data_IF_677547213427
#
_entry.id   IF_677547213427
#
_cell.length_a   1.000
_cell.length_b   1.000
_cell.length_c   1.000
_cell.angle_alpha   90.00
_cell.angle_beta   90.00
_cell.angle_gamma   90.00
#
_symmetry.space_group_name_H-M   'P 1'
#
loop_
_entity.id
_entity.type
_entity.pdbx_description
1 polymer ?
#
# COMPACT_ATOMS: atom_id res chain seq x y z
N UNK A 1 12.78 6.54 11.59
CA UNK A 1 13.70 6.16 12.27
C UNK A 1 14.66 6.06 11.01
N UNK A 2 15.47 6.26 11.02
CA UNK A 2 16.35 5.26 9.57
C UNK A 2 16.84 3.87 9.78
N UNK A 3 16.46 2.77 8.82
CA UNK A 3 16.82 1.80 8.82
C UNK A 3 18.07 1.36 9.85
N UNK A 4 17.99 0.62 10.77
CA UNK A 4 18.63 -0.26 11.12
C UNK A 4 19.69 -0.31 10.51
N UNK A 5 21.35 0.03 10.86
CA UNK A 5 22.27 -0.01 10.41
C UNK A 5 23.09 -1.40 9.88
N UNK A 6 22.17 -2.26 9.80
CA UNK A 6 22.25 -3.75 9.36
C UNK A 6 21.08 -4.12 8.69
N UNK A 7 20.40 -3.08 8.10
CA UNK A 7 19.41 -3.97 6.95
C UNK A 7 19.62 -4.32 5.83
N UNK A 8 18.97 -5.60 5.46
CA UNK A 8 19.56 -6.27 4.29
C UNK A 8 19.50 -4.87 2.88
N UNK A 9 18.38 -4.46 2.68
CA UNK A 9 18.01 -3.11 1.68
C UNK A 9 19.36 -2.12 1.96
N UNK A 10 19.37 -1.86 2.88
CA UNK A 10 20.78 -0.75 3.24
C UNK A 10 22.40 -1.95 2.71
N UNK A 11 21.97 -3.05 2.65
CA UNK A 11 23.65 -3.26 2.56
C UNK A 11 23.38 -3.62 0.64
N UNK A 12 22.24 -4.50 -0.01
CA UNK A 12 21.90 -3.68 -0.99
C UNK A 12 22.56 -2.01 -2.02
N UNK A 13 21.61 -1.48 -1.71
CA UNK A 13 22.47 -0.21 -2.02
C UNK A 13 23.53 0.02 -1.81
N UNK A 14 24.21 -0.23 -0.70
CA UNK A 14 25.79 0.29 -0.30
C UNK A 14 26.74 -0.72 -1.54
N UNK A 15 26.49 -1.78 -1.86
CA UNK A 15 26.65 -2.49 -3.01
C UNK A 15 26.96 -2.22 -4.10
N UNK A 16 25.67 -1.36 -4.48
CA UNK A 16 25.57 -0.92 -6.02
C UNK A 16 26.24 0.63 -6.07
N UNK A 17 25.80 1.28 -4.89
CA UNK A 17 27.07 2.54 -4.76
C UNK A 17 28.49 2.64 -4.80
N UNK A 18 29.18 1.20 -4.08
CA UNK A 18 30.46 0.97 -4.07
C UNK A 18 30.82 0.32 -5.91
N UNK A 19 29.86 -0.52 -6.68
CA UNK A 19 30.04 -1.46 -7.63
C UNK A 19 30.53 -2.61 -7.37
N UNK A 20 30.80 -2.86 -5.75
CA UNK A 20 31.16 -4.13 -5.44
C UNK A 20 29.78 -5.16 -5.63
N UNK A 21 29.66 -6.21 -6.69
CA UNK A 21 28.37 -6.65 -7.01
C UNK A 21 28.90 -8.03 -6.86
N UNK A 22 28.04 -8.90 -6.29
CA UNK A 22 27.82 -9.68 -5.24
C UNK A 22 27.48 -10.83 -6.73
N UNK A 23 27.60 -12.29 -6.82
CA UNK A 23 27.30 -13.17 -7.78
C UNK A 23 25.53 -13.17 -8.12
N UNK A 24 24.80 -13.39 -6.68
CA UNK A 24 23.50 -13.64 -6.56
C UNK A 24 22.90 -12.22 -6.25
N UNK A 25 21.76 -12.08 -6.43
CA UNK A 25 20.54 -10.79 -5.42
C UNK A 25 18.97 -11.31 -5.27
N UNK A 26 18.91 -11.30 -4.36
CA UNK A 26 17.33 -11.75 -3.88
C UNK A 26 16.40 -10.58 -3.55
N UNK A 27 15.58 -9.93 -4.67
CA UNK A 27 14.76 -9.06 -4.35
C UNK A 27 13.08 -9.48 -3.87
N UNK A 28 12.88 -8.89 -2.64
CA UNK A 28 11.82 -9.52 -2.42
C UNK A 28 10.43 -9.03 -1.69
N UNK A 29 9.45 -8.90 -1.30
CA UNK A 29 8.96 -7.53 -0.58
C UNK A 29 7.37 -7.30 -1.23
N UNK A 30 6.68 -6.65 -0.30
CA UNK A 30 5.24 -6.09 -0.68
C UNK A 30 5.35 -4.79 -1.80
N UNK A 31 6.00 -4.17 -2.05
CA UNK A 31 5.86 -3.10 -3.14
C UNK A 31 6.91 -3.49 -4.03
N UNK A 32 5.76 -3.20 -5.13
CA UNK A 32 6.51 -4.19 -6.42
C UNK A 32 7.63 -2.34 -6.82
N UNK A 33 7.00 -1.06 -6.75
CA UNK A 33 7.59 0.08 -7.15
C UNK A 33 8.90 0.04 -6.30
N UNK A 34 9.33 0.00 -5.50
CA UNK A 34 10.72 -0.41 -4.76
C UNK A 34 11.49 -1.35 -5.56
N UNK A 35 11.13 -2.64 -5.50
CA UNK A 35 11.60 -3.93 -6.62
C UNK A 35 11.93 -3.02 -7.70
N UNK A 36 10.98 -2.90 -8.59
CA UNK A 36 11.38 -2.09 -9.57
C UNK A 36 12.77 -1.16 -9.76
N UNK A 37 12.46 -0.48 -9.33
CA UNK A 37 13.56 0.37 -9.29
C UNK A 37 14.96 0.24 -8.45
N UNK A 38 14.80 -1.04 -7.84
CA UNK A 38 15.81 -1.90 -7.39
C UNK A 38 16.00 -2.38 -8.48
N UNK A 39 15.52 -3.62 -9.39
CA UNK A 39 16.01 -3.65 -10.56
C UNK A 39 16.98 -3.01 -11.47
N UNK A 40 16.25 -1.82 -11.53
CA UNK A 40 16.64 -0.55 -12.95
C UNK A 40 18.02 -0.31 -12.46
N UNK A 41 18.20 -0.36 -10.93
CA UNK A 41 19.56 0.80 -10.28
C UNK A 41 20.39 -0.38 -10.27
N UNK A 42 20.27 -1.50 -10.35
CA UNK A 42 21.08 -2.62 -10.36
C UNK A 42 21.54 -3.01 -11.94
N UNK A 43 21.08 -3.07 -12.69
CA UNK A 43 21.22 -3.47 -13.79
C UNK A 43 22.01 -2.09 -14.59
N UNK A 44 21.50 -0.65 -14.22
CA UNK A 44 22.31 0.78 -14.53
C UNK A 44 23.47 0.65 -14.11
N UNK A 45 24.05 -0.21 -12.76
CA UNK A 45 24.87 -0.11 -12.31
C UNK A 45 25.82 -0.77 -13.00
N UNK A 46 25.49 -2.20 -13.60
CA UNK A 46 25.71 -3.27 -13.41
C UNK A 46 26.40 -3.01 -14.95
N UNK A 47 25.16 -2.99 -15.70
CA UNK A 47 25.72 -3.50 -17.08
C UNK A 47 25.56 -1.70 -17.76
N UNK A 48 26.51 -1.47 -19.01
CA UNK A 48 26.99 -0.34 -19.28
C UNK A 48 25.73 -0.07 -20.67
N UNK A 49 25.18 0.84 -20.99
CA UNK A 49 23.83 1.11 -22.15
C UNK A 49 24.34 0.78 -23.48
N UNK A 50 25.76 1.02 -23.71
CA UNK A 50 26.16 0.53 -25.19
C UNK A 50 26.29 -0.88 -25.17
N UNK A 51 26.46 -1.70 -24.26
CA UNK A 51 26.32 -3.12 -24.07
C UNK A 51 25.29 -3.96 -23.73
N UNK A 52 24.19 -3.26 -23.62
CA UNK A 52 23.08 -3.72 -22.78
C UNK A 52 22.72 -4.60 -23.20
N UNK A 53 22.08 -4.87 -24.63
CA UNK A 53 21.25 -5.87 -25.50
C UNK A 53 22.48 -7.31 -25.48
N UNK A 54 23.37 -7.26 -24.84
CA UNK A 54 24.29 -8.48 -25.60
C UNK A 54 24.56 -9.39 -23.34
N UNK A 55 24.62 -8.34 -22.67
CA UNK A 55 24.69 -8.54 -21.19
C UNK A 55 23.35 -8.52 -20.12
N UNK A 56 22.59 -8.30 -20.77
CA UNK A 56 21.35 -8.49 -20.14
C UNK A 56 20.39 -9.09 -20.70
N UNK A 57 19.90 -10.19 -19.63
CA UNK A 57 18.55 -11.36 -20.19
C UNK A 57 17.85 -10.75 -18.79
N UNK A 58 16.29 -10.81 -19.21
CA UNK A 58 15.37 -10.73 -18.26
C UNK A 58 13.94 -12.13 -18.99
N UNK A 59 14.02 -12.60 -17.88
CA UNK A 59 13.37 -14.12 -18.47
C UNK A 59 11.91 -13.83 -16.75
N UNK A 60 11.10 -14.53 -17.27
CA UNK A 60 10.26 -15.20 -16.67
C UNK A 60 10.58 -16.79 -15.85
N UNK A 61 10.35 -16.41 -14.40
CA UNK A 61 10.77 -17.88 -13.26
C UNK A 61 9.89 -18.98 -14.40
N UNK A 62 8.56 -19.10 -14.51
CA UNK A 62 7.54 -19.86 -15.11
C UNK A 62 8.03 -20.63 -16.24
N UNK A 63 9.04 -19.87 -17.18
CA UNK A 63 9.07 -20.60 -18.67
C UNK A 63 10.61 -20.92 -18.69
N UNK A 64 11.63 -21.19 -17.18
CA UNK A 64 12.64 -21.09 -17.00
C UNK A 64 12.76 -23.24 -16.99
N UNK A 65 13.87 -23.58 -17.74
CA UNK A 65 14.29 -24.74 -17.41
C UNK A 65 15.22 -25.16 -16.94
N UNK A 66 15.85 -26.02 -16.14
CA UNK A 66 17.25 -25.98 -15.42
C UNK A 66 18.58 -25.89 -16.95
N UNK A 67 18.29 -26.15 -17.91
CA UNK A 67 19.17 -25.79 -19.19
C UNK A 67 19.26 -24.79 -19.53
N UNK A 68 18.29 -23.97 -19.80
CA UNK A 68 18.09 -23.00 -20.23
C UNK A 68 18.67 -21.78 -18.90
N UNK A 69 18.08 -21.95 -17.73
CA UNK A 69 18.94 -21.33 -16.76
C UNK A 69 20.38 -21.37 -16.30
N UNK A 70 21.08 -22.76 -16.49
CA UNK A 70 22.48 -22.75 -16.81
C UNK A 70 23.07 -22.51 -18.04
N UNK A 71 22.49 -22.46 -19.14
CA UNK A 71 23.09 -21.44 -20.25
C UNK A 71 23.20 -20.05 -19.95
N UNK A 72 22.11 -19.38 -19.76
CA UNK A 72 22.20 -17.89 -19.29
C UNK A 72 23.01 -17.62 -18.31
N UNK A 73 22.96 -18.79 -17.36
CA UNK A 73 24.81 -18.36 -16.23
C UNK A 73 25.84 -18.66 -15.69
N UNK A 74 25.56 -19.21 -16.87
CA UNK A 74 27.59 -20.08 -17.97
C UNK A 74 28.27 -19.05 -18.53
N UNK A 75 27.08 -18.23 -19.50
CA UNK A 75 27.53 -17.20 -20.40
C UNK A 75 28.30 -16.04 -19.40
N UNK A 76 29.82 -16.13 -20.38
CA UNK A 76 30.33 -14.84 -20.47
C UNK A 76 29.92 -13.60 -20.47
N UNK A 77 30.43 -12.25 -19.94
CA UNK A 77 30.16 -10.70 -20.24
C UNK A 77 30.45 -10.97 -21.84
N UNK A 78 30.08 -10.00 -22.80
CA UNK A 78 30.50 -9.57 -23.86
C UNK A 78 31.25 -8.33 -24.07
N UNK A 79 32.01 -8.06 -24.35
CA UNK A 79 32.39 -6.59 -24.61
C UNK A 79 31.96 -5.54 -23.19
N UNK A 80 31.71 -6.21 -22.06
CA UNK A 80 31.82 -5.44 -20.34
C UNK A 80 32.21 -6.46 -19.97
N UNK A 81 31.72 -6.07 -18.16
CA UNK A 81 33.04 -6.55 -17.14
C UNK A 81 31.76 -7.98 -16.90
N UNK A 82 30.62 -7.15 -16.73
CA UNK A 82 29.46 -7.96 -16.29
C UNK A 82 28.33 -8.24 -17.32
N UNK A 83 27.88 -9.16 -16.86
CA UNK A 83 26.65 -10.03 -17.40
C UNK A 83 25.33 -9.85 -16.21
N UNK A 84 24.14 -9.39 -16.49
CA UNK A 84 23.06 -9.63 -15.37
C UNK A 84 22.10 -10.17 -15.99
N UNK A 85 21.56 -11.41 -15.08
CA UNK A 85 20.58 -12.12 -15.38
C UNK A 85 19.22 -11.71 -14.20
N UNK A 86 18.13 -11.47 -14.84
CA UNK A 86 17.13 -11.58 -14.10
C UNK A 86 16.19 -12.52 -14.44
N UNK A 87 16.17 -12.90 -12.93
CA UNK A 87 14.64 -13.91 -12.85
C UNK A 87 13.55 -12.99 -12.35
N UNK A 88 12.11 -12.97 -12.77
CA UNK A 88 11.14 -12.55 -12.60
C UNK A 88 10.48 -13.18 -12.17
N UNK A 89 9.71 -13.26 -10.71
CA UNK A 89 8.51 -14.28 -10.45
C UNK A 89 9.59 -15.41 -10.55
N UNK A 90 10.48 -15.68 -9.49
CA UNK A 90 11.44 -16.36 -9.25
C UNK A 90 10.74 -17.99 -8.39
N UNK A 91 9.91 -17.47 -7.85
CA UNK A 91 8.98 -18.45 -7.05
C UNK A 91 7.90 -19.40 -8.10
N UNK A 92 7.91 -18.93 -9.19
CA UNK A 92 7.21 -19.46 -10.93
C UNK A 92 8.13 -20.87 -11.56
N UNK A 93 9.69 -20.50 -10.93
CA UNK A 93 10.71 -21.68 -11.11
C UNK A 93 10.22 -22.98 -11.04
N UNK A 94 10.33 -23.71 -11.87
CA UNK A 94 10.06 -25.15 -12.26
C UNK A 94 10.64 -26.51 -11.36
N UNK A 95 10.77 -27.31 -10.54
CA UNK A 95 11.54 -28.13 -9.36
C UNK A 95 12.29 -28.34 -10.16
N UNK A 96 12.85 -28.92 -11.37
CA UNK A 96 14.38 -29.13 -12.20
C UNK A 96 14.96 -27.50 -11.95
N UNK A 97 14.40 -26.61 -12.25
CA UNK A 97 15.70 -25.61 -12.14
C UNK A 97 15.83 -24.54 -10.92
N UNK A 98 14.77 -24.71 -10.12
CA UNK A 98 15.31 -24.77 -8.62
C UNK A 98 16.38 -25.89 -7.93
N UNK A 99 16.02 -26.82 -8.28
CA UNK A 99 17.45 -27.79 -7.82
C UNK A 99 18.53 -27.20 -8.35
N UNK A 100 18.86 -27.02 -9.76
CA UNK A 100 19.75 -26.43 -10.32
C UNK A 100 20.34 -24.91 -10.02
N UNK A 101 18.96 -24.23 -9.50
CA UNK A 101 19.51 -22.92 -8.83
C UNK A 101 19.97 -22.99 -7.45
N UNK A 102 19.89 -23.86 -6.54
CA UNK A 102 20.53 -24.43 -5.00
C UNK A 102 22.15 -24.76 -5.58
N UNK A 103 22.34 -25.68 -6.40
CA UNK A 103 23.45 -25.89 -6.74
C UNK A 103 24.68 -24.89 -7.24
N UNK A 104 24.04 -24.00 -8.31
CA UNK A 104 24.66 -22.90 -8.17
C UNK A 104 24.86 -21.66 -7.20
N UNK A 105 23.90 -21.68 -6.54
CA UNK A 105 24.07 -20.97 -5.75
C UNK A 105 24.86 -21.38 -4.85
N UNK A 106 25.06 -22.34 -4.48
CA UNK A 106 26.04 -22.81 -3.39
C UNK A 106 27.27 -22.92 -3.64
N UNK A 107 27.81 -23.20 -5.30
CA UNK A 107 29.03 -22.96 -5.63
C UNK A 107 29.18 -20.91 -5.87
N UNK A 108 28.21 -20.22 -5.80
CA UNK A 108 28.55 -19.11 -6.25
C UNK A 108 28.55 -18.40 -4.36
N UNK A 109 28.13 -18.81 -3.45
CA UNK A 109 28.54 -18.50 -2.23
C UNK A 109 29.91 -18.65 -1.81
N UNK A 110 30.42 -19.89 -2.34
CA UNK A 110 31.84 -20.03 -1.96
C UNK A 110 32.85 -19.28 -2.28
N UNK A 111 32.36 -18.43 -3.33
CA UNK A 111 33.55 -17.73 -3.90
C UNK A 111 33.85 -16.00 -3.26
N UNK A 112 33.74 -16.29 -1.71
CA UNK A 112 33.71 -14.94 -1.03
C UNK A 112 35.08 -13.76 -1.68
N UNK A 113 34.69 -12.55 -2.03
CA UNK A 113 35.81 -11.65 -2.37
C UNK A 113 35.74 -11.89 -3.80
N UNK A 114 35.65 -12.32 -4.67
CA UNK A 114 36.09 -12.60 -6.08
C UNK A 114 34.94 -12.06 -6.75
N UNK A 115 34.97 -10.93 -7.48
CA UNK A 115 33.52 -10.50 -8.22
C UNK A 115 33.03 -10.83 -9.13
N UNK A 116 32.23 -11.24 -9.27
CA UNK A 116 31.54 -12.12 -10.18
C UNK A 116 31.13 -11.25 -11.48
N UNK A 117 31.40 -12.01 -12.77
CA UNK A 117 31.47 -11.33 -13.85
C UNK A 117 29.83 -11.66 -14.41
N UNK A 118 28.97 -12.60 -13.74
CA UNK A 118 27.76 -12.71 -13.95
C UNK A 118 26.62 -12.60 -12.59
N UNK A 119 25.77 -11.68 -12.58
CA UNK A 119 25.06 -10.84 -11.62
C UNK A 119 23.82 -11.80 -11.69
N UNK A 120 23.32 -12.72 -11.20
CA UNK A 120 21.82 -13.07 -10.80
C UNK A 120 20.93 -12.10 -9.87
N UNK A 121 19.38 -11.87 -10.41
CA UNK A 121 18.66 -11.08 -9.77
C UNK A 121 16.98 -12.29 -9.50
N UNK A 122 17.21 -12.37 -8.24
CA UNK A 122 15.97 -13.30 -8.19
C UNK A 122 15.11 -12.30 -7.87
N UNK A 123 13.99 -11.67 -8.81
CA UNK A 123 12.61 -11.03 -7.94
C UNK A 123 11.70 -11.77 -8.13
N UNK A 124 10.90 -11.63 -6.40
CA UNK A 124 9.77 -12.58 -6.10
C UNK A 124 8.36 -11.34 -6.31
N UNK A 125 7.51 -11.79 -6.49
CA UNK A 125 6.28 -11.33 -6.49
C UNK A 125 5.45 -11.13 -5.59
N UNK A 126 4.90 -10.10 -5.51
CA UNK A 126 4.49 -9.75 -3.94
C UNK A 126 3.48 -10.81 -3.65
N UNK A 127 3.07 -10.99 -2.19
CA UNK A 127 2.21 -11.86 -1.66
C UNK A 127 2.68 -12.94 -0.77
N UNK A 128 1.57 -14.11 -0.35
CA UNK A 128 2.67 -15.07 0.31
C UNK A 128 3.48 -16.30 -0.26
N UNK A 129 2.65 -16.07 -1.66
CA UNK A 129 3.23 -17.37 -2.92
C UNK A 129 4.56 -16.38 -3.22
N UNK A 130 4.88 -15.39 -2.99
CA UNK A 130 6.26 -15.01 -3.76
C UNK A 130 7.20 -14.50 -2.62
N UNK A 131 7.45 -15.22 -1.54
CA UNK A 131 8.18 -15.58 0.05
C UNK A 131 9.27 -16.54 -0.61
N UNK A 132 10.92 -15.65 -0.77
CA UNK A 132 11.94 -16.47 -1.00
C UNK A 132 12.16 -17.46 0.34
N UNK A 133 12.69 -18.49 0.05
CA UNK A 133 12.60 -19.64 1.07
C UNK A 133 14.22 -19.31 1.54
N UNK A 134 14.48 -19.80 2.71
CA UNK A 134 15.60 -19.70 3.74
C UNK A 134 17.19 -19.91 3.01
N UNK A 135 16.94 -20.95 1.93
CA UNK A 135 18.05 -21.62 1.48
C UNK A 135 18.44 -20.27 0.41
N UNK A 136 17.97 -19.46 -0.35
CA UNK A 136 17.81 -18.63 -0.97
C UNK A 136 18.29 -16.92 -0.30
N UNK A 137 17.48 -17.01 0.98
CA UNK A 137 18.05 -16.20 1.84
C UNK A 137 19.57 -15.94 2.07
N UNK A 138 19.92 -16.94 2.47
CA UNK A 138 21.26 -17.56 3.40
C UNK A 138 22.21 -17.22 1.80
N UNK A 139 21.83 -17.48 1.19
CA UNK A 139 23.04 -17.61 -0.24
C UNK A 139 23.40 -16.34 -1.51
N UNK A 140 22.48 -15.51 -0.74
CA UNK A 140 22.01 -14.03 -1.73
C UNK A 140 22.19 -13.01 -0.97
N UNK A 141 22.98 -12.00 -1.36
CA UNK A 141 22.47 -10.75 -1.07
C UNK A 141 20.74 -10.44 -0.88
N UNK A 142 19.69 -10.67 0.22
CA UNK A 142 18.83 -10.35 0.09
C UNK A 142 18.56 -8.71 0.34
N UNK A 143 17.56 -8.64 -0.06
CA UNK A 143 16.97 -6.93 -0.05
C UNK A 143 15.04 -7.10 0.31
N UNK A 144 14.66 -6.99 1.17
CA UNK A 144 13.34 -7.18 1.87
C UNK A 144 12.59 -5.29 1.35
N UNK A 145 11.89 -5.33 0.57
CA UNK A 145 10.93 -3.89 -0.15
C UNK A 145 9.75 -3.90 0.33
N UNK A 146 9.54 -3.95 1.69
CA UNK A 146 8.40 -3.31 2.33
C UNK A 146 7.44 -2.38 1.71
N UNK A 147 6.68 -1.83 2.07
CA UNK A 147 5.57 -0.93 1.92
C UNK A 147 6.45 0.18 2.83
N UNK A 148 6.31 1.60 2.66
CA UNK A 148 6.61 2.41 2.94
C UNK A 148 5.65 2.94 4.22
N UNK A 149 6.03 3.41 5.75
CA UNK A 149 5.02 3.55 6.59
C UNK A 149 4.53 5.36 6.23
N UNK A 150 3.16 5.10 6.68
CA UNK A 150 2.43 6.76 6.43
C UNK A 150 2.91 7.93 6.83
N UNK A 151 4.04 8.20 7.91
CA UNK A 151 4.63 8.45 8.37
C UNK A 151 5.92 9.39 7.42
N UNK A 152 6.40 8.32 6.41
CA UNK A 152 7.80 8.51 5.71
C UNK A 152 7.34 8.76 4.71
N UNK A 153 5.49 8.57 3.82
CA UNK A 153 5.10 9.29 2.24
C UNK A 153 5.46 10.38 2.13
N UNK A 154 5.48 11.51 3.05
CA UNK A 154 5.52 13.10 2.30
C UNK A 154 6.96 13.45 2.02
N UNK A 155 7.55 12.86 2.75
CA UNK A 155 9.41 12.89 2.58
C UNK A 155 9.68 12.17 1.39
N UNK A 156 9.16 11.00 1.18
CA UNK A 156 8.99 10.23 -0.21
C UNK A 156 8.89 11.08 -1.19
N UNK A 157 7.71 11.49 -1.17
CA UNK A 157 6.61 12.22 -1.96
C UNK A 157 7.89 13.42 -2.71
N UNK A 158 8.65 14.55 -1.61
CA UNK A 158 9.28 15.85 -1.86
C UNK A 158 10.59 15.00 -2.41
N UNK A 159 11.11 13.92 -1.78
CA UNK A 159 12.61 13.39 -2.31
C UNK A 159 12.11 12.93 -4.13
N UNK A 160 11.28 11.72 -4.39
CA UNK A 160 11.16 11.55 -6.10
C UNK A 160 11.10 12.74 -7.00
N UNK A 161 9.72 13.50 -6.36
CA UNK A 161 9.70 14.74 -7.19
C UNK A 161 11.39 15.85 -6.99
N UNK A 162 11.82 16.01 -6.49
CA UNK A 162 13.15 16.81 -6.40
C UNK A 162 14.44 15.69 -7.20
N UNK A 163 14.30 14.73 -6.78
CA UNK A 163 15.53 13.80 -7.87
C UNK A 163 14.87 13.53 -9.05
N UNK A 164 13.91 12.80 -8.90
CA UNK A 164 13.96 11.99 -10.30
C UNK A 164 13.11 13.08 -11.41
N UNK A 165 12.35 14.12 -10.81
CA UNK A 165 11.50 14.94 -11.92
C UNK A 165 12.21 16.42 -11.14
N UNK A 166 12.94 16.92 -10.73
CA UNK A 166 13.37 18.29 -10.57
C UNK A 166 12.52 19.09 -10.22
N UNK A 167 11.78 18.99 -9.66
CA UNK A 167 10.67 19.72 -9.05
C UNK A 167 10.50 19.67 -7.49
N UNK A 168 10.31 20.56 -7.02
CA UNK A 168 10.17 21.22 -5.53
C UNK A 168 8.56 21.13 -5.33
N UNK A 169 8.12 20.35 -4.06
CA UNK A 169 6.44 19.91 -3.39
C UNK A 169 6.79 20.79 -2.49
N UNK A 170 5.42 21.57 -2.06
CA UNK A 170 5.51 21.77 -0.70
C UNK A 170 4.89 20.69 0.66
N UNK A 171 5.47 20.69 1.88
CA UNK A 171 4.76 19.53 2.56
C UNK A 171 3.65 19.39 2.96
N UNK A 172 2.31 20.85 2.17
CA UNK A 172 1.24 21.29 2.30
C UNK A 172 0.32 19.94 1.11
N UNK A 173 1.48 19.93 0.26
CA UNK A 173 0.50 19.28 -1.32
C UNK A 173 1.09 17.98 -1.06
N UNK A 174 2.51 17.08 -0.71
CA UNK A 174 2.58 16.26 -0.31
C UNK A 174 1.70 15.61 0.56
N UNK A 175 1.21 16.17 1.51
CA UNK A 175 0.07 15.64 2.80
C UNK A 175 -1.23 15.47 1.98
N UNK A 176 -1.75 17.06 1.15
CA UNK A 176 -2.54 16.57 0.47
C UNK A 176 -2.72 14.97 -0.67
N UNK A 177 -1.84 15.19 -1.23
CA UNK A 177 -1.32 13.76 -2.29
C UNK A 177 -1.26 12.39 -1.60
N UNK A 178 -0.84 12.37 -0.70
CA UNK A 178 -0.82 11.32 0.39
C UNK A 178 -2.05 10.51 0.51
N UNK A 179 -3.06 11.91 1.17
CA UNK A 179 -4.30 11.48 1.19
C UNK A 179 -5.28 10.97 0.33
N UNK A 180 -4.71 11.65 -0.61
CA UNK A 180 -5.74 11.50 -2.01
C UNK A 180 -5.30 9.79 -2.63
N UNK A 181 -4.36 9.80 -2.50
CA UNK A 181 -3.98 8.32 -3.34
C UNK A 181 -3.33 7.11 -2.41
N UNK A 182 -2.89 7.72 -1.31
CA UNK A 182 -2.48 6.79 -0.32
C UNK A 182 -1.36 6.20 -0.20
N UNK A 183 -0.57 4.86 0.05
CA UNK A 183 0.34 4.72 0.29
C UNK A 183 1.40 3.68 -0.85
N UNK A 184 0.14 3.63 -2.29
CA UNK A 184 0.96 3.05 -3.25
C UNK A 184 2.02 3.86 -4.04
N UNK A 185 2.93 3.76 -3.98
CA UNK A 185 4.29 4.08 -4.77
C UNK A 185 4.09 4.47 -6.07
N UNK A 186 3.83 3.07 -6.61
CA UNK A 186 3.58 3.72 -7.81
C UNK A 186 2.42 4.55 -8.57
N UNK A 187 1.42 4.74 -7.91
CA UNK A 187 0.39 5.39 -8.08
C UNK A 187 0.71 7.11 -7.93
N UNK A 188 1.29 6.97 -6.62
CA UNK A 188 2.23 8.46 -6.25
C UNK A 188 3.08 9.27 -7.47
N UNK A 189 4.05 8.37 -7.73
CA UNK A 189 5.11 8.58 -8.93
C UNK A 189 4.39 9.35 -10.20
N UNK A 190 3.24 8.25 -10.40
CA UNK A 190 2.26 8.52 -12.02
C UNK A 190 1.32 10.22 -11.60
N UNK A 191 1.18 10.43 -10.32
CA UNK A 191 0.62 11.27 -10.01
C UNK A 191 1.51 12.88 -10.18
N UNK A 192 2.33 12.45 -9.23
CA UNK A 192 3.80 13.08 -9.44
C UNK A 192 4.32 13.85 -10.86
N UNK A 193 4.29 13.26 -11.86
CA UNK A 193 4.56 12.62 -13.72
C UNK A 193 3.71 14.01 -13.69
N UNK A 194 2.58 13.83 -13.83
CA UNK A 194 1.65 14.22 -14.27
C UNK A 194 1.41 16.12 -13.26
N UNK A 195 1.68 16.19 -12.26
CA UNK A 195 1.75 17.49 -11.74
C UNK A 195 2.92 18.02 -12.16
N UNK A 196 3.98 17.53 -12.15
CA UNK A 196 5.32 18.48 -12.59
C UNK A 196 4.89 18.72 -13.97
N UNK A 197 4.44 17.79 -15.16
CA UNK A 197 4.23 18.22 -16.32
C UNK A 197 3.31 19.49 -16.22
N UNK A 198 2.25 19.65 -15.37
CA UNK A 198 1.00 20.86 -15.38
C UNK A 198 1.97 21.57 -14.67
N UNK A 199 2.27 21.57 -14.06
CA UNK A 199 3.79 22.83 -13.08
C UNK A 199 4.82 23.62 -13.66
N UNK A 200 5.09 22.84 -15.19
CA UNK A 200 6.20 23.12 -16.06
C UNK A 200 7.66 22.99 -15.31
N UNK A 201 7.61 22.46 -14.42
CA UNK A 201 8.90 22.28 -13.31
C UNK A 201 9.05 23.59 -12.37
N UNK A 202 7.91 24.28 -12.14
CA UNK A 202 7.38 24.86 -11.11
C UNK A 202 7.40 24.04 -9.68
N UNK A 203 7.49 24.73 -8.47
CA UNK A 203 7.00 24.20 -7.17
C UNK A 203 5.40 23.52 -7.71
N UNK A 204 5.45 22.02 -6.94
CA UNK A 204 4.01 21.84 -6.91
C UNK A 204 3.14 22.23 -5.35
N UNK A 205 2.51 23.07 -5.28
CA UNK A 205 1.40 23.06 -4.12
C UNK A 205 0.08 22.47 -4.16
N UNK A 206 -0.18 22.73 -3.09
CA UNK A 206 -2.06 22.02 -2.82
C UNK A 206 -2.82 23.08 -4.03
N UNK A 207 -2.34 23.83 -4.84
CA UNK A 207 -3.69 24.07 -6.18
C UNK A 207 -3.18 23.37 -7.04
N UNK A 208 -1.84 22.89 -7.38
CA UNK A 208 -1.76 22.01 -8.57
C UNK A 208 -2.15 20.84 -8.18
N UNK A 209 -2.30 20.45 -7.21
CA UNK A 209 -3.06 19.46 -6.39
C UNK A 209 -4.36 19.26 -6.35
N UNK A 210 -5.29 20.01 -6.42
CA UNK A 210 -6.44 20.23 -6.74
C UNK A 210 -6.86 20.46 -7.87
N UNK A 211 -6.20 21.00 -8.97
CA UNK A 211 -6.53 20.80 -10.30
C UNK A 211 -5.94 20.07 -10.92
N UNK A 212 -5.08 18.63 -10.89
CA UNK A 212 -4.79 17.95 -11.70
C UNK A 212 -5.54 16.66 -10.91
N UNK A 213 -5.24 16.36 -9.98
CA UNK A 213 -5.73 15.10 -9.02
C UNK A 213 -7.62 15.28 -8.67
N UNK A 214 -7.90 16.43 -8.55
CA UNK A 214 -9.16 16.67 -8.17
C UNK A 214 -9.41 16.50 -6.64
N UNK A 215 -8.51 16.90 -5.54
CA UNK A 215 -8.66 16.54 -4.30
C UNK A 215 -7.60 18.06 -3.82
N UNK A 216 -8.93 18.25 -3.12
CA UNK A 216 -8.71 20.07 -1.95
C UNK A 216 -8.92 19.19 -0.33
N UNK A 217 -8.55 19.96 0.28
CA UNK A 217 -8.05 19.50 1.73
C UNK A 217 -9.62 19.69 2.18
N UNK A 218 -10.05 19.03 3.21
CA UNK A 218 -11.17 18.96 3.48
C UNK A 218 -12.80 18.30 2.49
N UNK A 219 -11.79 17.26 1.52
CA UNK A 219 -12.92 17.11 0.30
C UNK A 219 -11.92 15.28 0.28
N UNK A 220 -11.41 15.00 1.19
CA UNK A 220 -10.78 13.37 1.19
C UNK A 220 -11.72 12.47 1.54
N UNK A 221 -11.41 11.08 0.77
CA UNK A 221 -12.03 10.08 1.71
C UNK A 221 -11.82 9.94 3.11
N UNK A 222 -10.75 10.09 3.70
CA UNK A 222 -10.79 10.38 5.16
C UNK A 222 -12.06 11.53 5.50
N UNK A 223 -11.43 12.80 5.35
CA UNK A 223 -12.78 13.69 5.91
C UNK A 223 -14.44 13.27 5.48
N UNK A 224 -14.76 12.24 4.50
CA UNK A 224 -16.13 11.53 4.56
C UNK A 224 -16.27 11.05 5.61
N UNK A 225 -15.04 10.32 5.56
CA UNK A 225 -15.65 9.18 6.88
C UNK A 225 -15.73 9.66 7.90
N UNK A 226 -15.38 10.80 8.25
CA UNK A 226 -15.51 11.34 9.35
C UNK A 226 -16.31 12.23 9.99
N UNK A 227 -16.85 13.02 8.67
CA UNK A 227 -18.39 13.34 8.71
C UNK A 227 -19.61 11.90 8.97
N UNK A 228 -19.26 11.24 8.46
CA UNK A 228 -20.49 10.11 8.52
C UNK A 228 -20.29 9.52 9.74
N UNK A 229 -19.00 9.35 10.23
CA UNK A 229 -18.78 8.77 12.36
C UNK A 229 -19.55 10.15 12.58
N UNK A 230 -19.14 10.89 12.47
CA UNK A 230 -20.18 12.35 13.02
C UNK A 230 -21.73 12.34 13.34
N UNK A 231 -22.20 11.46 12.15
CA UNK A 231 -23.68 11.62 11.82
C UNK A 231 -24.25 12.77 10.53
N UNK A 232 -23.47 13.53 10.13
CA UNK A 232 -23.11 14.69 9.36
C UNK A 232 -23.32 14.20 8.10
N UNK A 233 -24.91 14.15 7.56
CA UNK A 233 -25.17 13.57 6.68
C UNK A 233 -25.00 14.49 5.44
N UNK A 234 -25.95 16.38 5.77
CA UNK A 234 -25.37 17.37 5.07
C UNK A 234 -23.69 17.25 4.34
N UNK A 235 -23.00 17.14 4.95
CA UNK A 235 -21.58 16.99 5.05
C UNK A 235 -21.38 16.46 4.01
N UNK A 236 -20.91 14.88 4.61
CA UNK A 236 -20.88 13.80 3.63
C UNK A 236 -21.59 13.27 2.35
N UNK A 237 -23.32 13.57 2.43
CA UNK A 237 -23.74 13.90 0.72
C UNK A 237 -22.72 14.90 0.22
N UNK A 238 -22.78 15.88 0.27
CA UNK A 238 -22.07 17.36 -0.21
C UNK A 238 -20.63 16.25 -0.93
N UNK A 239 -19.51 15.60 -0.16
CA UNK A 239 -18.60 14.94 -0.45
C UNK A 239 -18.78 13.90 -0.90
N UNK A 240 -19.87 13.31 -1.86
CA UNK A 240 -20.24 12.23 -2.72
C UNK A 240 -19.38 12.12 -3.72
N UNK A 241 -19.88 13.37 -4.44
CA UNK A 241 -19.36 13.14 -6.06
C UNK A 241 -17.81 13.79 -6.18
N UNK A 242 -17.44 14.26 -5.06
CA UNK A 242 -15.77 14.97 -4.97
C UNK A 242 -15.15 13.72 -4.67
N UNK A 243 -15.18 12.50 -3.77
CA UNK A 243 -14.57 11.29 -3.20
C UNK A 243 -14.35 10.48 -4.17
N UNK A 244 -15.58 10.47 -5.22
CA UNK A 244 -15.65 9.41 -6.51
C UNK A 244 -14.89 9.88 -7.71
N UNK A 245 -14.51 10.81 -8.05
CA UNK A 245 -13.65 11.35 -8.73
C UNK A 245 -11.45 11.52 -8.20
N UNK A 246 -11.93 10.94 -7.25
CA UNK A 246 -10.61 10.68 -6.50
C UNK A 246 -9.67 9.67 -7.09
N UNK A 247 -8.29 9.66 -7.08
CA UNK A 247 -7.20 8.38 -7.77
C UNK A 247 -7.85 7.18 -6.72
N UNK A 248 -8.73 5.65 -7.60
CA UNK A 248 -8.55 4.50 -6.73
C UNK A 248 -9.83 4.83 -6.38
N UNK A 249 -10.40 5.60 -5.93
CA UNK A 249 -12.18 5.76 -5.10
C UNK A 249 -12.89 5.41 -6.21
N UNK A 250 -14.01 4.14 -5.73
CA UNK A 250 -15.06 3.68 -6.30
C UNK A 250 -16.02 3.35 -5.29
N UNK A 251 -17.10 3.50 -5.59
CA UNK A 251 -18.56 2.96 -4.63
C UNK A 251 -18.25 1.71 -4.10
N UNK A 252 -17.41 0.58 -4.57
CA UNK A 252 -16.84 -0.49 -3.47
C UNK A 252 -16.04 0.02 -2.33
N UNK A 253 -15.20 0.50 -2.67
CA UNK A 253 -13.64 0.84 -1.95
C UNK A 253 -14.28 2.12 -1.25
N UNK A 254 -15.34 2.81 -1.50
CA UNK A 254 -15.76 3.66 0.24
C UNK A 254 -16.64 2.82 1.29
N UNK A 255 -17.68 2.25 0.44
CA UNK A 255 -18.14 1.13 1.45
C UNK A 255 -17.30 -0.04 2.37
N UNK A 256 -16.13 -0.45 1.30
CA UNK A 256 -15.18 -1.01 2.52
C UNK A 256 -14.72 -0.33 3.35
N UNK A 257 -14.57 0.97 3.42
CA UNK A 257 -13.88 2.04 3.95
C UNK A 257 -15.21 2.25 5.30
N UNK A 258 -16.15 2.82 5.18
CA UNK A 258 -17.28 2.97 6.03
C UNK A 258 -17.45 1.96 6.52
N UNK A 259 -17.38 0.29 6.12
CA UNK A 259 -17.55 -1.28 6.73
C UNK A 259 -16.27 -1.14 7.75
N UNK A 260 -14.88 -0.93 7.37
CA UNK A 260 -13.98 -0.98 8.50
C UNK A 260 -14.12 0.37 9.85
N UNK A 261 -14.58 1.06 9.50
CA UNK A 261 -15.09 2.21 10.24
C UNK A 261 -16.04 2.00 11.22
N UNK A 262 -17.12 1.05 10.83
CA UNK A 262 -17.93 1.16 11.32
C UNK A 262 -17.58 -0.10 12.49
N UNK A 263 -17.30 -1.28 11.32
CA UNK A 263 -16.59 -2.19 12.40
C UNK A 263 -15.49 -2.10 14.04
N UNK A 264 -15.07 -0.75 13.72
CA UNK A 264 -14.27 -0.19 14.47
C UNK A 264 -15.03 0.84 15.64
N UNK A 265 -16.37 1.55 14.99
CA UNK A 265 -16.97 2.30 15.74
C UNK A 265 -17.59 1.27 16.73
N UNK A 266 -18.22 -0.18 16.48
CA UNK A 266 -18.60 -1.41 17.09
C UNK A 266 -17.73 -1.59 18.03
N UNK A 267 -16.59 -1.87 18.00
CA UNK A 267 -15.54 -2.68 18.65
C UNK A 267 -15.61 -1.29 20.36
N UNK A 268 -15.49 0.06 19.60
CA UNK A 268 -15.19 1.19 20.74
C UNK A 268 -16.45 1.03 21.66
N UNK A 269 -17.60 1.13 20.77
CA UNK A 269 -19.13 1.03 21.72
C UNK A 269 -19.10 -0.02 22.80
N UNK A 270 -18.87 -1.23 22.15
CA UNK A 270 -18.53 -2.41 23.26
C UNK A 270 -17.77 -1.98 24.14
N UNK A 271 -16.73 -1.97 23.98
CA UNK A 271 -15.54 -1.25 24.78
C UNK A 271 -16.52 -0.62 26.06
N UNK A 272 -16.57 0.61 25.06
CA UNK A 272 -17.45 1.63 26.51
C UNK A 272 -18.59 1.21 26.96
N UNK A 273 -19.41 0.40 26.89
CA UNK A 273 -20.11 -0.44 27.52
C UNK A 273 -19.99 -1.66 28.56
N UNK A 274 -18.74 -2.36 28.21
CA UNK A 274 -17.66 -2.60 29.18
C UNK A 274 -17.26 -1.88 30.17
N UNK A 275 -17.94 -0.70 30.18
CA UNK A 275 -17.21 0.16 31.44
C UNK A 275 -15.22 0.62 31.13
N UNK A 276 -15.23 0.67 29.71
CA UNK A 276 -13.73 1.37 29.13
C UNK A 276 -13.94 2.69 29.23
N UNK A 277 -12.98 3.42 30.08
CA UNK A 277 -13.17 4.72 30.42
C UNK A 277 -12.83 5.73 28.65
N UNK A 278 -13.16 6.84 28.10
CA UNK A 278 -12.90 7.56 27.26
C UNK A 278 -11.40 7.72 26.82
N UNK A 279 -10.68 7.33 27.93
CA UNK A 279 -9.27 8.30 28.02
C UNK A 279 -8.62 7.01 28.01
N UNK A 280 -8.87 5.96 27.99
CA UNK A 280 -7.94 4.66 27.33
C UNK A 280 -8.62 3.98 26.39
N UNK A 281 -9.55 5.10 25.72
CA UNK A 281 -10.59 4.14 24.85
C UNK A 281 -9.20 4.29 23.35
N UNK A 282 -8.51 5.06 23.62
CA UNK A 282 -7.12 5.24 21.99
C UNK A 282 -6.18 4.54 22.32
N UNK A 283 -5.38 4.37 23.62
CA UNK A 283 -4.85 3.05 24.16
C UNK A 283 -4.94 1.53 23.27
N UNK A 284 -6.25 1.34 23.62
CA UNK A 284 -6.60 0.04 23.44
C UNK A 284 -7.15 0.02 22.21
N UNK A 285 -7.64 0.82 21.20
CA UNK A 285 -7.77 0.97 19.68
C UNK A 285 -6.07 0.78 18.95
N UNK A 286 -5.40 1.14 19.31
CA UNK A 286 -3.97 1.02 19.06
C UNK A 286 -3.39 -0.45 18.93
N UNK A 287 -3.74 -1.13 20.54
CA UNK A 287 -3.31 -2.77 20.88
C UNK A 287 -4.69 -3.19 19.67
N UNK A 288 -5.52 -3.06 19.56
CA UNK A 288 -6.31 -3.52 18.83
C UNK A 288 -6.27 -3.56 16.95
N UNK A 289 -5.45 -2.72 16.85
CA UNK A 289 -4.72 -2.84 15.35
C UNK A 289 -3.49 -3.11 15.00
N UNK A 290 -2.58 -3.55 16.41
CA UNK A 290 -1.34 -4.28 16.52
C UNK A 290 -1.94 -5.41 16.19
N UNK A 291 -2.66 -5.88 17.20
CA UNK A 291 -3.35 -7.23 17.34
C UNK A 291 -4.17 -8.29 15.76
N UNK A 292 -4.39 -7.25 15.26
CA UNK A 292 -5.42 -7.37 13.99
C UNK A 292 -4.80 -7.98 12.37
N UNK A 293 -3.41 -7.63 12.66
CA UNK A 293 -2.33 -8.41 12.25
C UNK A 293 -2.52 -8.04 10.30
N UNK A 294 -3.40 -7.13 10.05
CA UNK A 294 -3.29 -6.06 8.79
C UNK A 294 -2.82 -4.92 8.90
N UNK A 295 -2.07 -4.90 7.86
CA UNK A 295 -2.49 -3.30 7.44
C UNK A 295 -3.62 -2.52 6.93
N UNK A 296 -3.85 -1.47 8.17
CA UNK A 296 -5.47 -0.83 7.96
C UNK A 296 -5.01 0.51 6.61
N UNK A 297 -5.19 0.51 5.85
CA UNK A 297 -4.46 1.18 4.04
C UNK A 297 -6.41 2.31 4.62
N UNK A 298 -5.48 3.28 4.28
CA UNK A 298 -6.59 4.74 4.62
C UNK A 298 -6.39 5.78 4.88
N UNK A 299 -5.70 5.76 6.04
CA UNK A 299 -5.38 6.93 6.59
C UNK A 299 -4.83 6.77 7.74
N UNK A 300 -3.15 7.29 8.56
CA UNK A 300 -2.70 7.52 9.75
C UNK A 300 -3.30 6.56 10.86
N UNK A 301 -3.33 5.70 11.91
CA UNK A 301 -3.36 5.24 12.86
C UNK A 301 -4.17 5.84 13.83
N UNK A 302 -3.15 7.16 14.29
CA UNK A 302 -3.23 8.42 14.46
C UNK A 302 -4.90 9.02 15.02
N UNK A 303 -5.01 9.11 13.46
CA UNK A 303 -6.04 10.16 13.45
C UNK A 303 -7.52 9.47 12.75
N UNK A 304 -7.30 7.95 12.53
CA UNK A 304 -8.08 7.10 12.90
C UNK A 304 -8.64 6.81 14.35
N UNK A 305 -7.57 6.37 15.00
CA UNK A 305 -8.22 6.18 16.24
C UNK A 305 -8.51 7.56 17.07
N UNK A 306 -8.15 8.52 17.05
CA UNK A 306 -8.36 9.71 17.38
C UNK A 306 -9.91 10.25 17.19
N UNK A 307 -10.57 10.02 15.54
CA UNK A 307 -11.65 9.57 15.13
C UNK A 307 -12.45 8.84 15.73
N UNK A 308 -12.49 7.77 15.85
CA UNK A 308 -13.29 7.10 16.29
C UNK A 308 -13.14 6.72 17.63
N UNK A 309 -12.32 7.54 18.53
CA UNK A 309 -12.73 7.55 20.10
C UNK A 309 -13.60 8.65 20.17
N UNK A 310 -13.33 9.29 19.39
CA UNK A 310 -14.35 10.68 19.90
C UNK A 310 -16.11 10.14 19.11
N UNK A 311 -16.43 9.12 18.17
CA UNK A 311 -17.60 9.54 18.01
C UNK A 311 -17.95 8.25 18.25
N UNK A 312 -17.66 6.74 18.79
CA UNK A 312 -17.85 5.94 19.25
C UNK A 312 -19.23 5.98 19.99
N UNK A 313 -19.24 6.70 21.14
CA UNK A 313 -20.51 6.99 22.38
C UNK A 313 -21.34 7.55 21.27
N UNK A 314 -21.55 8.05 20.00
CA UNK A 314 -22.60 8.52 19.42
C UNK A 314 -23.29 7.46 18.48
N UNK A 315 -22.78 6.42 18.69
CA UNK A 315 -23.54 5.22 17.49
C UNK A 315 -23.79 4.04 18.82
N UNK A 316 -25.16 3.74 19.29
CA UNK A 316 -25.61 2.41 19.75
C UNK A 316 -25.57 0.87 19.28
N UNK A 317 -25.24 -0.38 19.49
CA UNK A 317 -25.63 -1.16 19.29
C UNK A 317 -26.64 -1.55 18.11
N UNK A 318 -27.87 -1.00 18.35
CA UNK A 318 -29.11 -1.14 17.09
C UNK A 318 -29.18 -0.49 15.67
N UNK A 319 -28.29 0.84 15.91
CA UNK A 319 -27.68 1.29 14.71
C UNK A 319 -26.30 1.20 13.99
N UNK A 320 -25.71 0.40 14.61
CA UNK A 320 -24.45 0.02 14.49
C UNK A 320 -24.84 -1.60 13.12
N UNK A 321 -25.61 -2.28 14.09
CA UNK A 321 -26.43 -3.30 13.17
C UNK A 321 -27.37 -2.84 12.30
N UNK A 322 -27.71 -2.11 12.17
CA UNK A 322 -29.08 -1.17 10.91
C UNK A 322 -27.85 -0.67 10.34
N UNK A 323 -26.77 -0.26 10.73
CA UNK A 323 -25.29 0.44 9.54
C UNK A 323 -24.98 -0.77 9.25
N UNK A 324 -24.73 -2.00 9.66
CA UNK A 324 -24.07 -3.46 8.41
C UNK A 324 -25.02 -3.49 7.75
N UNK A 325 -25.98 -4.18 7.94
CA UNK A 325 -26.96 -4.50 7.03
C UNK A 325 -27.47 -3.39 6.12
N UNK A 326 -27.05 -1.86 6.11
CA UNK A 326 -27.19 -1.16 5.18
C UNK A 326 -25.61 -1.39 3.71
N UNK A 327 -24.66 -1.28 4.87
CA UNK A 327 -23.50 -1.39 4.21
C UNK A 327 -23.51 -2.49 3.54
N UNK A 328 -23.82 -4.03 3.97
CA UNK A 328 -24.00 -5.24 3.20
C UNK A 328 -24.92 -5.12 1.61
N UNK A 329 -25.99 -4.53 2.43
CA UNK A 329 -27.14 -4.02 0.85
C UNK A 329 -26.73 -3.26 -0.21
N UNK A 330 -25.61 -2.25 0.20
CA UNK A 330 -24.92 -1.38 -0.51
C UNK A 330 -23.94 -1.80 -1.40
N UNK A 331 -22.39 -3.00 -0.90
CA UNK A 331 -21.93 -3.84 -1.25
C UNK A 331 -22.67 -4.83 -2.23
N UNK A 332 -23.79 -5.66 -2.18
CA UNK A 332 -24.47 -6.22 -3.04
C UNK A 332 -24.94 -5.56 -4.12
N UNK A 333 -25.52 -4.28 -3.87
CA UNK A 333 -26.09 -3.38 -4.97
C UNK A 333 -24.89 -2.81 -5.77
N UNK A 334 -23.40 -2.72 -5.68
CA UNK A 334 -22.64 -1.81 -6.38
C UNK A 334 -21.99 -3.08 -7.22
N UNK A 335 -21.93 -4.60 -6.69
CA UNK A 335 -21.63 -5.39 -7.62
C UNK A 335 -22.93 -5.99 -8.43
N UNK A 336 -24.18 -5.72 -8.46
CA UNK A 336 -24.86 -6.23 -9.42
C UNK A 336 -25.10 -5.03 -10.45
N UNK A 337 -24.79 -5.70 -11.87
CA UNK A 337 -24.70 -4.24 -12.93
C UNK A 337 -26.22 -4.07 -13.65
N UNK A 338 -27.00 -4.79 -12.81
CA UNK A 338 -28.18 -3.59 -13.30
C UNK A 338 -29.17 -2.59 -12.49
N UNK A 339 -28.39 -2.06 -11.81
CA UNK A 339 -28.34 -1.02 -10.15
C UNK A 339 -27.69 0.44 -10.97
N UNK A 340 -27.76 1.53 -10.32
CA UNK A 340 -28.51 2.55 -10.11
C UNK A 340 -26.50 3.42 -10.38
N UNK A 341 -26.13 4.50 -10.16
CA UNK A 341 -24.88 4.80 -10.27
C UNK A 341 -24.41 4.76 -8.77
N UNK A 342 -22.93 4.36 -8.59
CA UNK A 342 -22.05 4.62 -7.58
C UNK A 342 -22.91 5.68 -6.88
N UNK A 343 -22.70 6.85 -7.21
CA UNK A 343 -23.30 7.77 -6.44
C UNK A 343 -24.65 7.90 -5.42
N UNK A 344 -25.50 7.21 -5.92
CA UNK A 344 -26.93 6.97 -5.81
C UNK A 344 -26.98 6.06 -4.99
N UNK A 345 -26.26 5.17 -4.65
CA UNK A 345 -26.26 3.89 -4.18
C UNK A 345 -25.46 4.60 -2.60
N UNK A 346 -24.01 5.45 -3.00
CA UNK A 346 -23.63 5.80 -1.71
C UNK A 346 -24.14 7.21 -0.97
N UNK A 347 -24.91 7.68 -1.99
CA UNK A 347 -25.68 8.89 -1.15
C UNK A 347 -27.23 8.06 -0.34
N UNK A 348 -27.36 7.48 -0.77
CA UNK A 348 -28.63 6.47 -0.10
C UNK A 348 -28.00 6.24 1.17
N UNK A 349 -27.10 5.10 1.06
CA UNK A 349 -26.39 4.48 2.20
C UNK A 349 -25.58 5.67 3.33
N UNK A 350 -25.46 6.48 3.06
CA UNK A 350 -24.75 8.25 4.19
C UNK A 350 -26.35 8.63 4.82
N UNK A 351 -27.32 8.65 3.95
CA UNK A 351 -28.80 8.84 4.95
C UNK A 351 -28.78 7.96 5.81
N UNK A 352 -28.97 6.47 4.99
CA UNK A 352 -29.31 5.07 6.19
C UNK A 352 -27.97 5.14 7.30
N UNK A 353 -26.79 5.11 7.12
CA UNK A 353 -25.86 5.50 8.29
C UNK A 353 -26.33 6.65 8.97
N UNK A 354 -26.66 8.21 8.53
CA UNK A 354 -26.22 9.16 9.58
C UNK A 354 -27.99 9.44 10.07
N UNK A 355 -29.45 8.88 9.90
CA UNK A 355 -30.72 8.62 10.31
C UNK A 355 -30.45 7.76 11.51
N UNK A 356 -30.01 8.48 12.47
CA UNK A 356 -30.25 7.77 13.76
C UNK A 356 -31.63 6.89 13.54
N UNK A 357 -31.59 5.62 14.30
CA UNK A 357 -32.45 4.64 14.95
C UNK A 357 -33.97 5.57 15.59
N UNK A 358 -34.52 6.37 15.00
CA UNK A 358 -35.55 7.14 15.22
C UNK A 358 -36.19 6.11 16.22
N UNK A 359 -35.76 6.71 17.84
CA UNK A 359 -36.63 5.97 19.57
C UNK A 359 -37.95 5.89 18.46
N UNK A 360 -38.27 4.83 18.41
CA UNK A 360 -39.96 4.77 18.50
C UNK A 360 -40.63 5.30 19.88
N UNK A 361 -41.66 5.39 19.75
CA UNK A 361 -42.44 6.54 21.14
C UNK A 361 -42.57 5.34 21.99
N UNK A 362 -41.78 4.98 23.06
CA UNK A 362 -41.29 4.45 23.97
C UNK A 362 -43.04 3.93 24.76
N UNK A 363 -43.19 2.61 24.37
CA UNK A 363 -43.92 1.81 25.25
C UNK A 363 -44.11 1.88 26.50
N UNK A 364 -44.84 2.99 26.98
CA UNK A 364 -45.09 3.55 28.52
C UNK A 364 -45.75 2.37 29.03
N UNK A 365 -45.01 1.64 30.08
CA UNK A 365 -45.09 0.61 30.73
C UNK A 365 -46.94 0.62 31.15
N UNK A 366 -47.91 -0.10 30.99
CA UNK A 366 -49.05 -0.58 31.52
C UNK A 366 -49.00 -0.96 32.94
N UNK A 367 -49.28 -0.19 33.72
CA UNK A 367 -49.22 0.08 34.94
C UNK A 367 -50.48 -0.90 35.40
N UNK A 368 -50.39 -2.37 35.93
CA UNK A 368 -51.03 -3.33 36.23
C UNK A 368 -51.12 -2.50 37.23
N UNK A 369 -52.64 -2.03 37.69
CA UNK A 369 -53.33 -1.85 38.75
C UNK A 369 -54.15 -3.20 38.94
N UNK A 370 -53.91 -3.66 40.55
CA UNK A 370 -54.43 -4.75 40.98
C UNK A 370 -55.73 -3.93 41.77
N UNK A 371 -56.86 -4.58 41.68
CA UNK A 371 -57.70 -4.87 42.54
C UNK A 371 -57.69 -6.28 42.85
#
# INVERSE_FOLDING_TARGET
MPPSPTSPERAFWKSLKAREFVGAYCIYGEDDFLKERAVKELVGAAVEEGTRDFNLDVRQGGELDAETLGTLLSTPPMMAERRVVVVRDAAALRKEAKGWLDGYLERTAQREGVPSDVVLVLEYASGEKGKPDKNILARTLAADFAPLSWERLPKWIAHHASTELGVPVTDAAAELLQQAVGNDLGALAAELDKLASYTRGEEIDESAVAAVVGVRRGETLADFLDLVARRDAGGALALVPHILTQPKVNGVTVVMALTTQTLALAWGEAAIARGLSPSRLQGEYFNFLKSGGGPYTGRPWGDAVRAWSATAAKWDAASLDSALEALLAADIALKDTRVSSDEQTLATLVLSLCAGVARGPGRRGASRAAA
#
